data_IF_710793074523
#
_entry.id   IF_710793074523
#
_cell.length_a   1.000
_cell.length_b   1.000
_cell.length_c   1.000
_cell.angle_alpha   90.00
_cell.angle_beta   90.00
_cell.angle_gamma   90.00
#
_symmetry.space_group_name_H-M   'P 1'
#
loop_
_entity.id
_entity.type
_entity.pdbx_description
1 polymer ?
#
# COMPACT_ATOMS: atom_id res chain seq x y z
N UNK A 1 28.05 -7.83 8.53
CA UNK A 1 26.32 -8.05 7.97
C UNK A 1 26.35 -8.39 7.28
N UNK A 2 25.10 -9.82 7.59
CA UNK A 2 25.27 -11.05 6.85
C UNK A 2 23.92 -10.83 5.77
N UNK A 3 24.04 -10.91 4.73
CA UNK A 3 23.09 -10.67 3.29
C UNK A 3 22.31 -11.65 3.17
N UNK A 4 22.13 -12.59 4.18
CA UNK A 4 21.22 -13.83 3.50
C UNK A 4 19.76 -13.93 4.29
N UNK A 5 19.49 -12.99 4.75
CA UNK A 5 17.54 -13.73 5.04
C UNK A 5 16.66 -13.73 4.69
N UNK A 6 16.91 -14.63 3.73
CA UNK A 6 15.76 -14.99 3.04
C UNK A 6 14.73 -15.65 3.97
N UNK A 7 13.46 -14.70 4.55
CA UNK A 7 12.67 -15.28 4.99
C UNK A 7 12.06 -16.25 4.39
N UNK A 8 11.81 -17.65 4.89
CA UNK A 8 10.83 -18.59 4.93
C UNK A 8 9.48 -17.95 4.36
N UNK A 9 9.03 -17.67 3.24
CA UNK A 9 7.54 -17.45 3.15
C UNK A 9 6.43 -18.99 4.09
N UNK A 10 6.03 -18.31 3.83
CA UNK A 10 4.48 -19.58 4.56
C UNK A 10 4.54 -19.54 2.95
N UNK A 11 4.65 -21.02 2.22
CA UNK A 11 4.44 -21.29 1.06
C UNK A 11 3.17 -22.24 1.50
N UNK A 12 2.19 -21.40 0.91
CA UNK A 12 0.98 -22.71 1.00
C UNK A 12 1.37 -23.03 -0.73
N UNK A 13 2.57 -23.99 -0.23
CA UNK A 13 2.78 -25.00 -1.43
C UNK A 13 1.63 -25.09 -2.23
N UNK A 14 1.30 -25.20 -3.60
CA UNK A 14 0.08 -25.68 -4.17
C UNK A 14 1.13 -27.22 -3.38
N UNK A 15 1.01 -28.44 -2.64
CA UNK A 15 1.46 -29.94 -2.49
C UNK A 15 2.03 -29.12 -0.42
N UNK A 16 1.07 -28.33 -0.19
CA UNK A 16 1.59 -28.54 1.63
C UNK A 16 0.94 -29.94 2.15
N UNK A 17 1.41 -30.89 2.41
CA UNK A 17 1.53 -32.50 2.53
C UNK A 17 1.32 -32.78 4.00
N UNK A 18 1.24 -31.85 5.13
CA UNK A 18 1.19 -31.99 6.31
C UNK A 18 -0.70 -32.05 6.10
N UNK A 19 -1.30 -32.75 7.19
CA UNK A 19 -2.30 -33.15 7.74
C UNK A 19 -3.17 -31.92 8.27
N UNK A 20 -4.24 -31.91 8.46
CA UNK A 20 -4.86 -30.94 8.79
C UNK A 20 -4.69 -30.76 10.79
N UNK A 21 -4.48 -32.28 11.13
CA UNK A 21 -3.84 -33.06 12.46
C UNK A 21 -2.83 -32.35 12.70
N UNK A 22 -2.12 -32.73 11.48
CA UNK A 22 -0.70 -31.94 11.94
C UNK A 22 -0.23 -30.96 12.10
N UNK A 23 -1.18 -29.61 11.55
CA UNK A 23 -0.85 -28.46 11.60
C UNK A 23 -1.42 -27.85 12.83
N UNK A 24 -3.19 -28.56 13.42
CA UNK A 24 -3.20 -28.66 14.75
C UNK A 24 -2.15 -28.31 15.78
N UNK A 25 -1.30 -29.42 15.39
CA UNK A 25 -0.75 -29.88 16.74
C UNK A 25 0.28 -28.83 16.92
N UNK A 26 0.86 -28.08 15.98
CA UNK A 26 1.89 -26.85 15.89
C UNK A 26 0.79 -25.65 16.08
N UNK A 27 0.18 -24.94 16.49
CA UNK A 27 -0.29 -23.87 16.65
C UNK A 27 0.77 -22.81 16.09
N UNK A 28 1.61 -23.04 16.39
CA UNK A 28 2.93 -21.93 16.75
C UNK A 28 3.95 -22.10 15.36
N UNK A 29 3.65 -22.74 14.64
CA UNK A 29 4.56 -23.37 13.50
C UNK A 29 4.53 -22.65 12.40
N UNK A 30 2.90 -21.56 12.62
CA UNK A 30 3.68 -20.44 10.96
C UNK A 30 3.63 -18.91 12.14
N UNK A 31 4.22 -18.95 13.88
CA UNK A 31 4.24 -17.90 13.74
C UNK A 31 5.81 -17.28 13.59
N UNK A 32 5.30 -16.14 13.40
CA UNK A 32 6.92 -14.85 13.28
C UNK A 32 7.38 -14.83 14.69
N UNK A 33 8.76 -15.37 15.05
CA UNK A 33 9.76 -14.85 16.23
C UNK A 33 9.28 -13.72 16.45
N UNK A 34 9.31 -14.08 17.94
CA UNK A 34 8.60 -12.50 19.26
C UNK A 34 9.64 -11.73 18.33
N UNK A 35 10.96 -11.14 18.39
CA UNK A 35 11.40 -9.87 17.90
C UNK A 35 10.88 -9.31 16.46
N UNK A 36 10.40 -10.43 15.56
CA UNK A 36 9.51 -9.59 14.64
C UNK A 36 7.96 -9.10 14.93
N UNK A 37 7.81 -9.90 15.67
CA UNK A 37 6.65 -9.27 16.17
C UNK A 37 6.47 -8.44 16.87
N UNK A 38 7.40 -7.48 17.46
CA UNK A 38 7.31 -6.87 18.51
C UNK A 38 7.75 -5.74 17.37
N UNK A 39 9.06 -6.31 16.20
CA UNK A 39 9.14 -4.91 15.58
C UNK A 39 7.81 -4.77 14.36
N UNK A 40 7.22 -5.79 13.93
CA UNK A 40 6.17 -4.95 13.41
C UNK A 40 5.22 -4.32 14.13
N UNK A 41 5.21 -4.75 15.22
CA UNK A 41 3.91 -3.66 16.22
C UNK A 41 4.20 -2.24 16.62
N UNK A 42 5.79 -2.13 16.36
CA UNK A 42 6.45 -0.95 16.72
C UNK A 42 6.22 -0.48 15.43
N UNK A 43 6.47 -0.56 14.35
CA UNK A 43 6.18 0.23 12.76
C UNK A 43 4.93 0.32 13.01
N UNK A 44 3.90 -0.70 12.83
CA UNK A 44 2.64 0.00 12.78
C UNK A 44 1.95 0.77 13.66
N UNK A 45 2.17 0.68 14.77
CA UNK A 45 2.00 1.87 15.64
C UNK A 45 2.17 3.26 15.55
N UNK A 46 3.98 3.37 14.81
CA UNK A 46 4.34 4.40 15.09
C UNK A 46 3.66 5.14 13.51
N UNK A 47 3.54 4.09 12.75
CA UNK A 47 3.08 5.00 11.34
C UNK A 47 1.89 6.40 11.66
N UNK A 48 2.70 7.29 11.05
CA UNK A 48 1.25 8.48 10.82
C UNK A 48 1.53 8.46 8.91
N UNK A 49 0.12 9.26 8.99
CA UNK A 49 -0.37 9.73 8.08
C UNK A 49 0.04 11.02 7.82
N UNK A 50 1.34 11.18 6.62
CA UNK A 50 2.25 12.83 7.30
C UNK A 50 1.78 13.36 6.51
N UNK A 51 1.20 14.67 6.45
CA UNK A 51 0.76 15.77 5.51
C UNK A 51 1.63 16.92 5.30
N UNK A 52 2.67 17.47 6.01
CA UNK A 52 3.91 18.31 6.12
C UNK A 52 5.04 17.65 5.62
N UNK A 53 5.64 18.30 4.42
CA UNK A 53 6.94 17.25 4.11
C UNK A 53 8.13 18.04 4.00
N UNK A 54 9.13 18.28 4.66
CA UNK A 54 10.62 18.56 4.08
C UNK A 54 10.71 18.72 2.53
N UNK A 55 11.12 19.88 2.19
CA UNK A 55 11.52 20.15 0.76
C UNK A 55 12.39 19.33 -0.06
N UNK A 56 13.56 18.84 0.71
CA UNK A 56 14.46 17.85 0.35
C UNK A 56 14.09 16.76 -1.35
N UNK A 57 14.64 16.62 -2.08
CA UNK A 57 14.01 15.31 -2.98
C UNK A 57 14.20 13.94 -2.09
N UNK A 58 13.71 12.73 -2.10
CA UNK A 58 13.86 11.55 -2.05
C UNK A 58 14.91 10.89 -2.96
N UNK A 59 15.52 10.66 -2.30
CA UNK A 59 16.61 9.50 -2.78
C UNK A 59 16.01 8.44 -3.65
N UNK A 60 16.64 8.25 -4.73
CA UNK A 60 16.07 7.13 -5.65
C UNK A 60 15.57 5.84 -5.25
N UNK A 61 17.18 5.42 -4.26
CA UNK A 61 16.97 4.15 -4.03
C UNK A 61 16.42 3.71 -2.58
N UNK A 62 15.56 4.65 -1.62
CA UNK A 62 14.35 4.88 -1.43
C UNK A 62 12.46 4.37 -2.03
N UNK A 63 12.95 5.21 -2.70
CA UNK A 63 11.80 5.54 -3.72
C UNK A 63 11.69 3.71 -4.18
N UNK A 64 12.71 3.26 -4.82
CA UNK A 64 12.71 1.77 -4.90
C UNK A 64 12.54 0.73 -4.09
N UNK A 65 12.85 1.12 -2.55
CA UNK A 65 13.07 -0.01 -1.59
C UNK A 65 11.33 0.51 -1.46
N UNK A 66 10.35 1.08 -1.75
CA UNK A 66 9.41 1.61 -1.08
C UNK A 66 8.33 0.79 -2.22
N UNK A 67 8.86 0.86 -3.62
CA UNK A 67 8.11 0.01 -4.69
C UNK A 67 8.40 -1.08 -4.50
N UNK A 68 9.54 -2.08 -4.37
CA UNK A 68 9.81 -3.21 -3.67
C UNK A 68 8.81 -3.40 -2.72
N UNK A 69 8.61 -3.39 -1.88
CA UNK A 69 7.62 -3.52 -0.47
C UNK A 69 6.62 -3.89 -0.76
N UNK A 70 5.69 -2.21 -1.51
CA UNK A 70 4.78 -2.79 -2.26
C UNK A 70 4.55 -4.09 -3.42
N UNK A 71 5.47 -4.36 -4.00
CA UNK A 71 5.90 -5.42 -5.14
C UNK A 71 5.51 -6.50 -4.25
N UNK A 72 5.60 -7.10 -2.96
CA UNK A 72 5.73 -7.91 -1.92
C UNK A 72 4.20 -8.32 -1.74
N UNK A 73 3.74 -7.47 -2.21
CA UNK A 73 2.25 -7.36 -1.46
C UNK A 73 1.27 -9.11 -2.02
N UNK A 74 0.68 -9.67 -1.66
CA UNK A 74 -0.22 -10.90 -2.13
C UNK A 74 -0.94 -10.63 -3.59
N UNK A 75 -0.88 -11.01 -4.43
CA UNK A 75 -2.21 -11.03 -5.22
C UNK A 75 -2.60 -12.23 -5.59
N UNK A 76 -4.19 -11.47 -6.26
CA UNK A 76 -4.85 -13.30 -6.66
C UNK A 76 -4.19 -13.87 -7.91
N UNK A 77 -3.81 -15.29 -7.59
CA UNK A 77 -3.29 -15.76 -8.53
C UNK A 77 -2.10 -15.43 -9.29
N UNK A 78 -1.28 -14.33 -8.71
CA UNK A 78 -0.22 -13.84 -8.46
C UNK A 78 0.34 -12.70 -9.55
N UNK A 79 -1.07 -12.31 -9.53
CA UNK A 79 -1.69 -11.37 -10.89
C UNK A 79 -0.70 -9.72 -10.84
N UNK A 80 -0.44 -9.38 -10.37
CA UNK A 80 0.23 -8.29 -9.53
C UNK A 80 -0.09 -6.96 -10.82
N UNK A 81 -1.38 -6.72 -10.32
CA UNK A 81 -2.08 -5.78 -11.35
C UNK A 81 -1.82 -4.53 -11.17
N UNK A 82 -0.56 -3.95 -10.15
CA UNK A 82 -0.44 -2.62 -9.80
C UNK A 82 0.35 -1.99 -10.43
N UNK A 83 0.31 -1.02 -10.89
CA UNK A 83 1.39 0.02 -11.37
C UNK A 83 1.58 1.43 -10.37
N UNK A 84 2.38 1.61 -10.04
CA UNK A 84 3.16 2.36 -9.53
C UNK A 84 4.05 3.73 -10.23
N UNK A 85 3.22 4.83 -10.42
CA UNK A 85 3.59 5.81 -11.37
C UNK A 85 4.30 7.11 -10.48
N UNK A 86 5.68 7.36 -10.74
CA UNK A 86 6.20 8.20 -10.07
C UNK A 86 5.88 9.36 -10.58
N UNK A 87 5.05 10.87 -9.48
CA UNK A 87 5.11 11.93 -9.77
C UNK A 87 6.21 13.17 -9.20
N UNK A 88 7.19 13.27 -9.73
CA UNK A 88 8.30 14.40 -9.74
C UNK A 88 7.83 15.47 -10.17
N UNK A 89 7.14 15.64 -10.89
CA UNK A 89 6.87 16.88 -11.82
C UNK A 89 6.06 17.79 -11.14
N UNK A 90 6.56 18.97 -9.81
CA UNK A 90 5.69 19.58 -9.07
C UNK A 90 4.64 20.43 -9.51
N UNK A 91 4.43 20.87 -11.00
CA UNK A 91 3.44 21.24 -12.10
C UNK A 91 1.71 20.45 -12.09
N UNK A 92 2.20 18.98 -11.94
CA UNK A 92 1.36 17.63 -11.71
C UNK A 92 0.98 18.10 -10.67
N UNK A 93 1.54 17.72 -9.89
CA UNK A 93 1.21 18.03 -7.81
C UNK A 93 0.43 18.83 -7.77
N UNK A 94 0.68 20.25 -8.40
CA UNK A 94 -0.04 21.35 -8.23
C UNK A 94 -1.76 21.52 -8.74
N UNK A 95 -1.60 20.86 -9.75
CA UNK A 95 -2.65 20.30 -10.59
C UNK A 95 -3.83 19.64 -9.91
N UNK A 96 -3.02 18.09 -9.37
CA UNK A 96 -3.82 17.46 -8.35
C UNK A 96 -4.30 18.06 -6.73
N UNK A 97 -3.28 18.92 -6.77
CA UNK A 97 -3.78 19.44 -5.14
C UNK A 97 -5.01 20.65 -5.35
N UNK A 98 -4.88 20.97 -6.70
CA UNK A 98 -6.34 21.77 -6.98
C UNK A 98 -7.47 21.10 -7.19
N UNK A 99 -7.28 19.85 -7.70
CA UNK A 99 -8.93 18.95 -7.07
C UNK A 99 -9.16 18.36 -6.40
N UNK A 100 -7.81 18.14 -5.53
CA UNK A 100 -8.06 18.36 -4.08
C UNK A 100 -8.72 18.91 -3.07
N UNK A 101 -8.57 20.21 -3.12
CA UNK A 101 -9.32 21.31 -2.85
C UNK A 101 -10.62 21.78 -3.07
N UNK A 102 -10.86 21.13 -4.82
CA UNK A 102 -12.10 21.55 -5.12
C UNK A 102 -13.52 20.49 -4.33
N UNK A 103 -12.44 19.23 -4.45
CA UNK A 103 -13.74 17.86 -3.68
C UNK A 103 -13.96 18.60 -2.44
N UNK A 104 -12.80 19.17 -1.27
CA UNK A 104 -12.53 19.91 -0.07
C UNK A 104 -13.63 20.59 0.12
N UNK A 105 -14.02 21.96 -0.88
CA UNK A 105 -14.96 22.77 -0.73
C UNK A 105 -16.55 21.74 -0.93
N UNK A 106 -16.88 21.38 -1.74
CA UNK A 106 -18.19 20.47 -2.31
C UNK A 106 -18.23 19.73 -1.25
N UNK A 107 -17.58 18.58 -0.34
CA UNK A 107 -17.80 17.91 0.85
C UNK A 107 -17.87 19.18 2.22
N UNK A 108 -17.25 20.56 1.89
CA UNK A 108 -17.40 20.86 3.21
C UNK A 108 -18.79 21.94 3.13
N UNK A 109 -19.66 21.85 1.52
CA UNK A 109 -20.95 22.25 1.75
C UNK A 109 -21.91 21.84 2.09
N UNK A 110 -21.88 20.06 2.41
CA UNK A 110 -22.03 19.12 2.84
C UNK A 110 -22.66 19.19 4.37
N UNK A 111 -21.86 20.02 5.02
CA UNK A 111 -21.42 20.00 6.66
C UNK A 111 -22.41 21.04 7.29
N UNK A 112 -22.97 21.39 8.23
CA UNK A 112 -23.48 22.17 9.48
C UNK A 112 -22.47 23.35 9.01
N UNK A 113 -22.51 24.85 9.50
CA UNK A 113 -21.31 25.92 9.85
C UNK A 113 -20.69 25.12 10.55
N UNK A 114 -20.75 25.20 11.18
CA UNK A 114 -19.31 24.59 12.56
C UNK A 114 -18.22 23.67 11.83
N UNK A 115 -19.11 22.38 11.70
CA UNK A 115 -18.15 21.05 11.13
C UNK A 115 -17.63 21.74 9.49
N UNK A 116 -18.12 22.72 9.13
CA UNK A 116 -17.45 23.10 7.75
C UNK A 116 -16.17 23.92 8.06
N UNK A 117 -16.29 25.07 9.00
CA UNK A 117 -14.98 25.57 9.26
C UNK A 117 -14.10 25.23 9.70
N UNK A 118 -14.39 23.83 10.56
CA UNK A 118 -13.51 23.14 11.28
C UNK A 118 -12.82 21.74 10.11
N UNK A 119 -13.56 21.69 8.84
CA UNK A 119 -12.96 20.92 8.01
C UNK A 119 -11.99 21.82 7.29
N UNK A 120 -12.55 22.96 6.84
CA UNK A 120 -11.45 23.85 6.16
C UNK A 120 -10.80 24.11 6.89
N UNK A 121 -10.73 24.32 8.17
CA UNK A 121 -9.40 24.48 9.01
C UNK A 121 -8.05 23.15 8.71
N UNK A 122 -8.68 22.39 8.35
CA UNK A 122 -7.74 20.83 8.57
C UNK A 122 -7.19 21.10 7.63
N UNK A 123 -5.43 20.50 7.52
CA UNK A 123 -4.50 19.98 6.48
C UNK A 123 -5.19 18.64 6.45
N UNK A 124 -5.94 17.74 5.08
CA UNK A 124 -6.00 16.60 4.55
C UNK A 124 -5.41 16.30 4.01
N UNK A 125 -4.54 16.56 2.66
CA UNK A 125 -3.59 16.14 1.90
C UNK A 125 -2.07 16.51 2.29
N UNK A 126 -1.31 16.44 1.44
CA UNK A 126 0.09 17.41 1.36
C UNK A 126 1.04 16.52 0.04
N UNK A 127 -0.05 16.95 -1.06
CA UNK A 127 -0.20 16.89 -2.42
C UNK A 127 0.89 17.68 -3.25
N UNK A 128 0.78 18.43 -3.08
CA UNK A 128 1.57 19.57 -3.20
C UNK A 128 2.66 19.90 -2.59
N UNK A 129 3.00 19.76 -0.71
CA UNK A 129 4.05 20.25 -0.29
C UNK A 129 4.94 18.90 -0.65
N UNK A 130 4.52 17.34 -0.55
CA UNK A 130 5.28 16.57 -0.86
C UNK A 130 6.29 16.04 -1.83
N UNK A 131 7.80 16.13 -1.72
CA UNK A 131 8.41 16.46 -2.72
C UNK A 131 8.61 15.43 -3.81
N UNK A 132 7.70 14.31 -3.08
CA UNK A 132 7.29 13.18 -4.63
C UNK A 132 6.25 12.55 -4.45
N UNK A 133 5.55 12.37 -5.73
CA UNK A 133 3.81 11.78 -5.35
C UNK A 133 4.18 9.98 -5.52
N UNK A 134 3.56 9.31 -6.00
CA UNK A 134 3.09 7.81 -6.04
C UNK A 134 2.00 7.36 -6.24
N UNK A 135 1.41 7.42 -7.60
CA UNK A 135 0.38 7.24 -7.94
C UNK A 135 0.19 5.42 -7.79
N UNK A 136 -0.75 4.98 -6.93
CA UNK A 136 -0.68 3.57 -7.49
C UNK A 136 -2.32 3.05 -7.71
N UNK A 137 -2.07 2.56 -9.44
CA UNK A 137 -3.31 2.08 -10.10
C UNK A 137 -3.08 0.69 -10.43
N UNK A 138 -4.44 0.09 -10.35
CA UNK A 138 -4.86 -1.13 -10.60
C UNK A 138 -4.93 -1.05 -12.46
N UNK A 139 -4.16 -1.92 -12.91
CA UNK A 139 -4.26 -2.17 -14.55
C UNK A 139 -4.63 -2.81 -14.96
N UNK A 140 -6.36 -3.52 -14.99
CA UNK A 140 -7.45 -4.07 -15.59
C UNK A 140 -7.66 -4.77 -16.70
N UNK A 141 -6.51 -3.72 -17.78
CA UNK A 141 -5.74 -4.55 -18.78
C UNK A 141 -5.12 -5.89 -18.66
N UNK A 142 -4.35 -5.95 -17.38
CA UNK A 142 -3.38 -7.36 -17.99
C UNK A 142 -4.34 -8.26 -18.10
N UNK A 143 -4.12 -9.46 -18.52
CA UNK A 143 -5.29 -10.29 -19.23
C UNK A 143 -5.07 -11.43 -18.14
N UNK A 144 -6.11 -12.09 -17.63
CA UNK A 144 -6.65 -12.86 -16.81
C UNK A 144 -6.18 -14.48 -17.13
N UNK A 145 -6.20 -14.32 -18.08
CA UNK A 145 -6.34 -15.96 -19.12
C UNK A 145 -4.85 -16.28 -18.42
N UNK A 146 -5.06 -17.64 -17.92
CA UNK A 146 -3.80 -18.46 -16.97
C UNK A 146 -4.00 -18.05 -15.80
N UNK A 147 -4.29 -17.35 -15.36
CA UNK A 147 -4.46 -16.99 -14.18
C UNK A 147 -5.23 -17.60 -13.07
N UNK A 148 -4.94 -18.32 -12.20
CA UNK A 148 -5.64 -19.40 -10.72
C UNK A 148 -6.41 -18.07 -10.26
N UNK A 149 -7.98 -18.16 -10.01
CA UNK A 149 -8.83 -17.28 -9.39
C UNK A 149 -9.46 -16.03 -10.19
N UNK A 150 -8.05 -14.86 -10.77
CA UNK A 150 -8.65 -14.02 -12.10
C UNK A 150 -9.17 -14.12 -12.89
N UNK A 151 -8.75 -15.23 -13.62
CA UNK A 151 -9.70 -15.97 -14.79
C UNK A 151 -11.07 -16.10 -14.88
N UNK A 152 -11.66 -16.50 -13.71
CA UNK A 152 -13.27 -16.68 -13.57
C UNK A 152 -14.17 -15.58 -12.93
N UNK A 153 -13.08 -15.11 -11.86
CA UNK A 153 -13.42 -13.93 -10.88
C UNK A 153 -12.78 -12.26 -11.12
N UNK A 154 -12.85 -11.67 -12.26
CA UNK A 154 -12.14 -10.64 -12.88
C UNK A 154 -11.92 -9.24 -11.73
N UNK A 155 -13.28 -9.23 -11.48
CA UNK A 155 -12.64 -7.57 -9.91
C UNK A 155 -11.56 -8.61 -9.32
N UNK A 156 -10.93 -10.03 -8.82
CA UNK A 156 -10.26 -9.84 -8.07
C UNK A 156 -9.04 -9.43 -7.83
N UNK A 157 -8.58 -8.54 -9.05
CA UNK A 157 -7.75 -7.73 -9.24
C UNK A 157 -8.11 -6.11 -8.63
N UNK A 158 -9.13 -5.93 -7.94
CA UNK A 158 -9.76 -4.66 -6.83
C UNK A 158 -8.90 -5.02 -5.57
N UNK A 159 -8.96 -6.15 -5.45
CA UNK A 159 -8.29 -6.78 -4.33
C UNK A 159 -7.56 -7.43 -3.72
N UNK A 160 -6.55 -7.31 -4.78
CA UNK A 160 -4.93 -7.32 -4.81
C UNK A 160 -4.15 -6.04 -4.45
#
# INVERSE_FOLDING_TARGET
MNNDRRWERPTPVIGDTTSATERAEKPDGWALPEDVRAALDRVIGARRDIRRYRSEPVPNHLVRTVIDAGHAAPSVGHSQPWRFIIVDDPALRDKAAMLADVEKLKQAELLTPDRKQRLLDLQLDGIKEAPLGIVVACDRRTPASGVLGRNTFVDTDLWS
#
